data_IF_598700230766
#
_entry.id   IF_598700230766
#
_cell.length_a   1.000
_cell.length_b   1.000
_cell.length_c   1.000
_cell.angle_alpha   90.00
_cell.angle_beta   90.00
_cell.angle_gamma   90.00
#
_symmetry.space_group_name_H-M   'P 1'
#
loop_
_entity.id
_entity.type
_entity.pdbx_description
1 polymer ?
#
# COMPACT_ATOMS: atom_id res chain seq x y z
N UNK A 1 -17.22 19.91 30.70
CA UNK A 1 -16.96 19.88 29.49
C UNK A 1 -16.78 18.71 28.16
N UNK A 2 -17.72 18.39 27.66
CA UNK A 2 -17.79 17.33 26.99
C UNK A 2 -17.24 18.00 26.02
N UNK A 3 -16.18 16.79 25.72
CA UNK A 3 -15.47 16.75 24.24
C UNK A 3 -15.77 15.25 23.03
N UNK A 4 -16.66 16.34 23.05
CA UNK A 4 -17.26 15.77 21.64
C UNK A 4 -16.12 15.86 20.99
N UNK A 5 -15.72 14.53 20.13
CA UNK A 5 -14.43 14.72 19.73
C UNK A 5 -14.62 14.79 18.08
N UNK A 6 -14.38 15.89 17.84
CA UNK A 6 -14.32 16.17 16.43
C UNK A 6 -13.47 15.47 15.31
N UNK A 7 -15.08 15.11 14.53
CA UNK A 7 -15.04 13.24 13.28
C UNK A 7 -14.25 14.59 12.90
N UNK A 8 -12.53 14.03 12.18
CA UNK A 8 -11.40 14.66 11.24
C UNK A 8 -12.61 14.44 10.21
N UNK A 9 -12.76 15.97 9.70
CA UNK A 9 -13.24 16.24 8.48
C UNK A 9 -12.64 15.36 7.02
N UNK A 10 -13.39 14.92 6.39
CA UNK A 10 -13.05 14.29 5.09
C UNK A 10 -12.02 15.52 4.10
N UNK A 11 -10.81 14.69 3.57
CA UNK A 11 -9.99 15.63 2.67
C UNK A 11 -11.19 15.58 1.28
N UNK A 12 -11.18 16.56 0.82
CA UNK A 12 -11.65 17.34 -0.16
C UNK A 12 -11.49 17.08 -1.38
N UNK A 13 -10.12 16.72 -2.09
CA UNK A 13 -9.19 16.48 -2.96
C UNK A 13 -8.64 15.22 -2.83
N UNK A 14 -8.20 14.85 -1.63
CA UNK A 14 -7.52 13.58 -1.61
C UNK A 14 -8.42 12.15 -1.68
N UNK A 15 -8.69 11.32 -2.85
CA UNK A 15 -9.47 10.86 -3.10
C UNK A 15 -9.42 9.22 -2.12
N UNK A 16 -10.04 8.76 -1.86
CA UNK A 16 -10.17 7.33 -0.98
C UNK A 16 -9.43 7.69 0.12
N UNK A 17 -9.45 8.64 0.88
CA UNK A 17 -8.42 8.81 1.98
C UNK A 17 -9.17 8.20 3.24
N UNK A 18 -8.68 7.61 4.55
CA UNK A 18 -9.59 7.41 5.28
C UNK A 18 -8.08 6.34 6.96
N UNK A 19 -9.02 6.66 7.66
CA UNK A 19 -8.12 5.90 8.96
C UNK A 19 -8.54 4.73 8.93
N UNK A 20 -7.40 3.80 9.10
CA UNK A 20 -8.09 2.11 8.80
C UNK A 20 -9.04 2.06 10.01
N UNK A 21 -8.82 2.48 11.44
CA UNK A 21 -9.49 2.21 12.44
C UNK A 21 -10.53 2.31 11.71
N UNK A 22 -11.39 3.28 11.30
CA UNK A 22 -12.91 3.68 10.91
C UNK A 22 -13.69 2.62 10.70
N UNK A 23 -13.33 1.64 10.35
CA UNK A 23 -13.89 0.26 9.88
C UNK A 23 -13.37 -0.94 10.57
N UNK A 24 -12.58 -1.24 11.36
CA UNK A 24 -11.88 -2.05 11.96
C UNK A 24 -11.23 -1.54 13.72
N UNK A 25 -12.56 -1.72 14.44
CA UNK A 25 -12.65 -1.58 15.98
C UNK A 25 -11.28 -1.40 16.65
N UNK A 26 -10.92 -2.99 16.55
CA UNK A 26 -9.48 -3.28 17.38
C UNK A 26 -8.02 -2.74 16.94
N UNK A 27 -8.36 -1.68 16.00
CA UNK A 27 -6.94 -1.14 15.44
C UNK A 27 -7.34 0.23 16.22
N UNK A 28 -5.91 0.92 16.88
CA UNK A 28 -5.65 2.17 17.23
C UNK A 28 -5.73 3.40 16.31
N UNK A 29 -7.20 4.20 16.34
CA UNK A 29 -7.05 5.21 15.45
C UNK A 29 -6.17 6.27 15.46
N UNK A 30 -5.98 7.04 14.15
CA UNK A 30 -4.71 8.14 14.13
C UNK A 30 -3.60 7.44 14.05
N UNK A 31 -3.16 6.00 13.80
CA UNK A 31 -2.09 5.62 13.64
C UNK A 31 -1.79 5.28 11.79
N UNK A 32 -2.76 4.63 11.49
CA UNK A 32 -2.66 4.53 10.12
C UNK A 32 -3.48 4.58 8.94
N UNK A 33 -3.23 5.86 8.03
CA UNK A 33 -3.97 5.96 7.14
C UNK A 33 -3.71 5.54 5.40
N UNK A 34 -4.58 5.37 4.63
CA UNK A 34 -4.66 5.34 3.35
C UNK A 34 -5.59 6.24 2.31
N UNK A 35 -4.79 6.41 0.95
CA UNK A 35 -5.18 6.76 0.85
C UNK A 35 -5.25 6.82 -1.05
N UNK A 36 -5.55 7.37 -2.29
CA UNK A 36 -5.12 7.47 -2.89
C UNK A 36 -3.82 8.72 -3.36
N UNK A 37 -3.53 8.87 -4.55
CA UNK A 37 -1.89 10.22 -4.63
C UNK A 37 -2.38 11.41 -4.05
N UNK A 38 -1.62 12.22 -3.58
CA UNK A 38 -1.87 13.47 -3.19
C UNK A 38 -1.25 14.71 -3.70
N UNK A 39 -0.66 13.72 -5.17
CA UNK A 39 -0.26 15.22 -6.03
C UNK A 39 -1.04 15.94 -6.76
N UNK A 40 -2.37 15.87 -6.17
CA UNK A 40 -3.28 17.12 -6.71
C UNK A 40 -4.21 17.95 -5.67
N UNK A 41 -3.81 17.25 -3.94
CA UNK A 41 -4.10 17.80 -2.53
C UNK A 41 -4.60 19.41 -2.69
N UNK A 42 -5.30 19.87 -2.57
CA UNK A 42 -5.69 21.09 -2.08
C UNK A 42 -4.41 21.95 -1.13
N UNK A 43 -4.30 23.39 -0.81
CA UNK A 43 -3.48 23.40 0.27
C UNK A 43 -4.45 23.17 1.64
N UNK A 44 -5.20 23.09 1.31
CA UNK A 44 -6.33 22.98 2.87
C UNK A 44 -6.15 21.64 2.93
N UNK A 45 -6.28 20.25 2.38
CA UNK A 45 -5.90 19.33 2.40
C UNK A 45 -4.55 18.76 2.78
N UNK A 46 -3.94 19.48 2.51
CA UNK A 46 -1.89 19.25 2.34
C UNK A 46 -1.86 19.69 3.99
N UNK A 47 -2.58 20.97 4.30
CA UNK A 47 -2.31 21.57 5.87
C UNK A 47 -3.25 20.55 6.74
N UNK A 48 -4.17 19.76 6.30
CA UNK A 48 -4.83 18.68 7.33
C UNK A 48 -4.20 17.87 7.53
N UNK A 49 -3.53 16.93 6.34
CA UNK A 49 -2.41 16.20 6.11
C UNK A 49 -1.56 16.29 7.78
N UNK A 50 -1.16 17.73 7.36
CA UNK A 50 0.06 18.01 8.28
C UNK A 50 -0.51 18.52 9.69
N UNK A 51 -1.15 19.42 9.62
CA UNK A 51 -1.18 19.26 11.33
C UNK A 51 -2.77 19.03 11.85
N UNK A 52 -3.71 18.16 11.48
CA UNK A 52 -5.25 17.73 12.03
C UNK A 52 -4.97 16.12 11.72
N UNK A 53 -4.03 15.41 11.03
CA UNK A 53 -3.69 14.06 10.99
C UNK A 53 -2.52 14.19 11.47
N UNK A 54 -2.06 14.67 11.54
CA UNK A 54 -0.32 14.61 11.75
C UNK A 54 0.88 13.61 10.99
N UNK A 55 0.25 13.39 9.40
CA UNK A 55 1.31 12.19 9.14
C UNK A 55 2.63 12.66 9.32
N UNK A 56 2.94 11.60 9.56
CA UNK A 56 4.57 11.67 9.62
C UNK A 56 5.79 11.04 8.72
N UNK A 57 4.88 9.50 8.64
CA UNK A 57 5.29 9.07 6.94
C UNK A 57 4.47 8.88 5.97
N UNK A 58 4.87 8.71 4.59
CA UNK A 58 4.33 8.67 3.43
C UNK A 58 4.81 7.33 3.05
N UNK A 59 3.76 6.02 2.53
CA UNK A 59 4.94 5.00 1.78
C UNK A 59 3.75 5.45 0.62
N UNK A 60 4.77 5.65 -0.50
CA UNK A 60 4.36 5.95 -1.60
C UNK A 60 4.52 4.41 -2.50
N UNK A 61 3.56 3.82 -2.79
CA UNK A 61 4.02 2.25 -3.54
C UNK A 61 3.93 2.29 -5.07
N UNK A 62 3.77 3.53 -5.61
CA UNK A 62 4.09 4.15 -6.86
C UNK A 62 5.60 3.67 -7.14
N UNK A 63 6.37 3.50 -6.02
CA UNK A 63 7.71 3.80 -5.94
C UNK A 63 8.13 5.27 -6.97
N UNK A 64 9.61 5.34 -6.23
CA UNK A 64 10.44 6.80 -7.14
C UNK A 64 10.07 6.51 -8.35
N UNK A 65 9.40 7.45 -8.99
CA UNK A 65 8.95 7.41 -9.97
C UNK A 65 10.55 8.24 -10.75
N UNK A 66 11.16 8.34 -11.86
CA UNK A 66 11.83 8.98 -12.57
C UNK A 66 11.40 10.34 -12.25
N UNK A 67 12.14 11.51 -11.12
CA UNK A 67 11.49 12.64 -11.31
C UNK A 67 11.23 13.01 -12.72
N UNK A 68 10.30 14.18 -12.90
CA UNK A 68 10.65 14.94 -14.06
C UNK A 68 12.22 15.53 -14.06
N UNK A 69 13.20 15.45 -15.40
CA UNK A 69 14.17 15.99 -15.67
C UNK A 69 14.69 17.36 -14.80
N UNK A 70 14.43 17.56 -13.22
CA UNK A 70 14.87 18.22 -12.70
C UNK A 70 16.38 17.51 -12.50
N UNK A 71 17.02 18.03 -12.94
CA UNK A 71 18.91 17.82 -12.73
C UNK A 71 19.15 17.68 -11.19
N UNK A 72 19.81 16.38 -10.74
CA UNK A 72 20.62 15.93 -9.68
C UNK A 72 21.31 17.70 -9.35
N UNK A 73 21.35 18.16 -9.59
CA UNK A 73 21.95 19.86 -9.10
C UNK A 73 20.93 20.45 -8.71
N UNK A 74 19.47 20.40 -9.05
CA UNK A 74 18.60 21.65 -8.75
C UNK A 74 17.52 20.91 -7.78
N UNK A 75 17.71 19.89 -6.98
CA UNK A 75 16.73 19.21 -5.73
C UNK A 75 16.32 20.59 -4.91
N UNK A 76 14.95 20.96 -4.96
CA UNK A 76 15.07 22.12 -3.95
C UNK A 76 15.53 21.66 -2.38
N UNK A 77 15.99 22.19 -2.01
CA UNK A 77 16.69 21.89 -0.80
C UNK A 77 17.90 21.13 -0.95
N UNK A 78 19.33 21.84 -1.03
CA UNK A 78 20.42 21.71 -0.87
C UNK A 78 20.80 22.02 0.89
N UNK A 79 19.88 21.67 1.65
CA UNK A 79 20.10 22.10 3.05
C UNK A 79 19.34 21.50 3.93
N UNK A 80 18.36 20.17 3.70
CA UNK A 80 17.53 19.66 4.88
C UNK A 80 17.09 17.91 4.23
N UNK A 81 17.93 17.13 3.57
CA UNK A 81 17.10 15.98 2.80
C UNK A 81 18.09 14.64 3.19
N UNK A 82 17.57 14.05 3.90
CA UNK A 82 18.68 12.34 4.29
C UNK A 82 18.48 11.67 3.11
N UNK A 83 18.56 11.65 2.02
CA UNK A 83 17.91 10.66 0.86
C UNK A 83 18.87 9.52 0.65
N UNK A 84 18.29 8.47 0.78
CA UNK A 84 18.82 6.95 0.38
C UNK A 84 18.18 6.30 -0.29
N UNK A 85 18.97 5.81 -1.55
CA UNK A 85 18.32 5.61 -3.09
C UNK A 85 19.15 3.42 -2.51
N UNK A 86 18.25 2.36 -2.68
CA UNK A 86 18.17 1.50 -2.88
C UNK A 86 18.02 0.78 -3.97
N UNK A 87 18.74 0.88 -4.99
CA UNK A 87 19.51 0.14 -6.37
C UNK A 87 20.07 -0.87 -5.74
N UNK A 88 19.17 -1.87 -6.69
CA UNK A 88 18.25 -1.96 -7.90
C UNK A 88 16.84 -2.55 -7.16
N UNK A 89 16.82 -2.38 -5.92
CA UNK A 89 14.82 -3.18 -5.31
C UNK A 89 14.62 -2.03 -5.43
N UNK A 90 14.14 -1.18 -6.15
CA UNK A 90 13.11 -0.13 -6.12
C UNK A 90 13.09 0.88 -4.81
N UNK A 91 13.67 0.31 -3.70
CA UNK A 91 12.97 1.08 -2.42
C UNK A 91 13.94 2.40 -2.65
N UNK A 92 13.26 3.75 -2.07
CA UNK A 92 13.69 4.89 -1.71
C UNK A 92 13.55 5.51 -0.32
N UNK A 93 14.40 6.45 -0.02
CA UNK A 93 13.80 7.68 1.35
C UNK A 93 14.51 8.54 1.27
N UNK A 94 13.29 9.75 1.62
CA UNK A 94 13.81 11.34 1.83
C UNK A 94 13.49 11.51 2.57
N UNK A 95 13.57 12.54 3.31
CA UNK A 95 12.80 13.22 4.50
C UNK A 95 12.97 14.82 4.70
N UNK A 96 11.78 15.26 4.43
CA UNK A 96 11.96 16.96 4.43
C UNK A 96 11.36 17.40 5.09
N UNK A 97 11.83 18.49 6.05
CA UNK A 97 10.86 19.29 7.11
C UNK A 97 10.48 18.32 8.16
N UNK A 98 11.39 16.87 8.60
CA UNK A 98 10.45 15.81 9.30
C UNK A 98 9.60 15.20 9.26
N UNK A 99 9.08 15.19 7.50
CA UNK A 99 8.53 14.01 6.40
C UNK A 99 9.04 13.13 6.04
N UNK A 100 8.66 11.91 6.50
CA UNK A 100 9.57 10.96 5.60
C UNK A 100 8.23 10.72 4.73
N UNK A 101 9.32 10.06 3.86
CA UNK A 101 8.74 9.78 2.16
C UNK A 101 9.44 8.47 1.82
N UNK A 102 8.49 7.64 1.93
CA UNK A 102 9.36 6.25 1.75
C UNK A 102 8.86 5.92 -0.16
N UNK A 103 9.13 5.74 -0.48
CA UNK A 103 9.23 5.04 -2.26
C UNK A 103 9.28 3.44 -2.12
N UNK A 104 8.09 2.63 -2.09
CA UNK A 104 8.56 1.52 -2.59
C UNK A 104 7.71 0.88 -3.37
N UNK A 105 8.34 0.51 -4.94
CA UNK A 105 7.50 -0.18 -5.74
C UNK A 105 7.36 -1.68 -5.45
N UNK A 106 6.40 -1.95 -5.28
CA UNK A 106 6.30 -3.51 -4.89
C UNK A 106 6.48 -4.32 -6.12
N UNK A 107 6.24 -3.53 -7.18
CA UNK A 107 7.02 -4.88 -8.41
C UNK A 107 8.29 -4.26 -8.95
N UNK A 108 9.15 -5.34 -7.83
CA UNK A 108 10.78 -4.90 -8.02
C UNK A 108 11.65 -6.07 -8.91
N UNK A 109 12.78 -6.05 -8.87
CA UNK A 109 13.50 -6.96 -10.07
C UNK A 109 12.82 -8.59 -9.97
N UNK A 110 13.03 -8.99 -8.51
CA UNK A 110 12.67 -10.54 -8.56
C UNK A 110 10.85 -10.68 -9.03
N UNK A 111 10.35 -9.77 -8.50
CA UNK A 111 8.71 -9.58 -9.28
C UNK A 111 8.47 -9.60 -11.37
N UNK A 112 9.43 -8.62 -11.65
CA UNK A 112 10.06 -8.56 -12.85
C UNK A 112 10.30 -9.96 -13.47
N UNK A 113 11.29 -10.21 -12.94
CA UNK A 113 11.95 -11.97 -13.39
C UNK A 113 10.23 -12.76 -13.48
N UNK A 114 9.67 -12.83 -12.43
CA UNK A 114 8.74 -13.74 -12.79
C UNK A 114 7.51 -13.35 -14.12
N UNK A 115 7.62 -12.08 -14.00
CA UNK A 115 6.18 -11.78 -14.68
C UNK A 115 7.24 -11.91 -16.52
N UNK A 116 8.57 -11.78 -16.61
CA UNK A 116 9.10 -12.13 -17.55
C UNK A 116 8.58 -13.72 -17.66
N UNK A 117 9.20 -14.29 -16.77
CA UNK A 117 8.90 -15.72 -17.09
C UNK A 117 7.42 -16.57 -17.41
N UNK A 118 6.49 -15.87 -17.62
CA UNK A 118 5.15 -16.06 -17.83
C UNK A 118 5.05 -15.74 -19.29
N UNK A 119 5.82 -15.35 -20.24
CA UNK A 119 5.93 -15.31 -21.50
C UNK A 119 6.74 -16.53 -22.23
N UNK A 120 5.98 -16.93 -23.06
CA UNK A 120 6.95 -18.18 -24.03
C UNK A 120 8.13 -17.73 -24.73
N UNK A 121 9.30 -17.98 -24.97
CA UNK A 121 10.44 -17.69 -25.47
C UNK A 121 10.19 -16.64 -26.78
N UNK A 122 9.06 -17.63 -27.71
CA UNK A 122 9.17 -16.45 -28.98
C UNK A 122 8.52 -15.18 -28.24
N UNK A 123 7.44 -14.96 -27.62
CA UNK A 123 6.94 -13.60 -27.22
C UNK A 123 8.18 -13.28 -26.46
N UNK A 124 8.77 -13.65 -25.88
CA UNK A 124 10.35 -12.47 -25.44
C UNK A 124 11.40 -12.00 -26.31
N UNK A 125 11.68 -12.89 -27.04
CA UNK A 125 11.94 -12.38 -28.56
C UNK A 125 11.73 -11.81 -28.93
N UNK A 126 10.31 -11.35 -29.56
CA UNK A 126 9.58 -10.72 -30.52
C UNK A 126 9.73 -9.45 -29.42
N UNK A 127 9.49 -9.07 -28.00
CA UNK A 127 9.35 -7.90 -27.38
C UNK A 127 10.95 -7.99 -27.32
N UNK A 128 11.76 -7.98 -26.89
CA UNK A 128 13.60 -7.38 -26.67
C UNK A 128 13.42 -6.95 -28.45
N UNK A 129 12.85 -7.27 -29.26
CA UNK A 129 13.44 -7.18 -30.71
C UNK A 129 12.49 -5.92 -30.97
N UNK A 130 11.58 -5.81 -30.61
CA UNK A 130 10.35 -4.28 -30.28
C UNK A 130 10.38 -3.36 -29.59
N UNK A 131 11.56 -3.57 -28.39
CA UNK A 131 11.95 -2.72 -27.54
C UNK A 131 13.68 -2.03 -28.17
N UNK A 132 14.10 -3.06 -28.81
CA UNK A 132 15.17 -1.95 -29.75
C UNK A 132 14.97 -1.62 -30.85
N UNK A 133 13.82 -2.03 -31.57
CA UNK A 133 13.74 -1.00 -32.64
C UNK A 133 12.67 0.33 -32.30
N UNK A 134 11.91 0.05 -31.33
CA UNK A 134 11.19 1.36 -30.91
C UNK A 134 11.08 1.04 -29.22
N UNK A 135 11.83 1.47 -27.98
CA UNK A 135 11.99 1.84 -26.85
C UNK A 135 10.59 1.93 -26.57
N UNK A 136 10.04 3.45 -27.14
CA UNK A 136 8.93 3.87 -26.08
C UNK A 136 7.04 2.66 -26.53
N UNK A 137 7.46 2.43 -27.74
CA UNK A 137 6.19 1.50 -28.43
C UNK A 137 6.57 0.32 -27.84
N UNK A 138 7.53 -0.22 -27.62
CA UNK A 138 8.07 -1.55 -27.48
C UNK A 138 7.59 -1.96 -26.24
N UNK A 139 8.08 -0.83 -25.21
CA UNK A 139 7.28 -1.27 -23.77
C UNK A 139 6.17 -1.17 -23.44
N UNK A 140 5.60 -0.17 -24.33
CA UNK A 140 3.87 -0.29 -24.12
C UNK A 140 3.33 -1.50 -24.65
N UNK A 141 3.27 -1.74 -26.07
CA UNK A 141 3.44 -3.29 -26.06
C UNK A 141 3.75 -4.43 -25.16
N UNK A 142 4.69 -4.70 -24.77
CA UNK A 142 5.36 -5.70 -23.79
C UNK A 142 4.34 -5.57 -22.99
N UNK A 143 3.70 -3.98 -22.15
CA UNK A 143 3.44 -4.22 -21.26
C UNK A 143 1.52 -4.80 -21.29
N UNK A 144 1.48 -4.37 -22.49
CA UNK A 144 -0.12 -4.60 -22.76
C UNK A 144 -0.09 -6.39 -22.61
N UNK A 145 0.42 -7.20 -23.36
CA UNK A 145 0.83 -8.52 -23.56
C UNK A 145 1.07 -9.13 -22.18
N UNK A 146 1.79 -8.49 -21.42
CA UNK A 146 2.32 -9.33 -19.85
C UNK A 146 0.59 -8.92 -19.28
N UNK A 147 0.41 -7.32 -19.17
CA UNK A 147 -1.35 -7.36 -18.57
C UNK A 147 -2.18 -8.52 -18.93
N UNK A 148 -2.31 -8.61 -20.08
CA UNK A 148 -3.37 -9.40 -20.61
C UNK A 148 -3.22 -10.59 -20.19
N UNK A 149 -2.05 -11.49 -19.73
CA UNK A 149 -2.07 -12.63 -19.27
C UNK A 149 -2.36 -12.33 -17.31
N UNK A 150 -1.46 -11.47 -17.43
CA UNK A 150 -1.83 -11.59 -15.73
C UNK A 150 -2.96 -11.17 -15.21
N UNK A 151 -4.05 -10.54 -16.00
CA UNK A 151 -5.19 -9.77 -15.81
C UNK A 151 -6.27 -11.08 -15.75
N UNK A 152 -5.86 -12.27 -16.39
CA UNK A 152 -7.05 -13.57 -16.43
C UNK A 152 -6.87 -13.99 -14.90
N UNK A 153 -5.92 -14.04 -13.91
CA UNK A 153 -6.15 -14.54 -12.16
C UNK A 153 -5.88 -12.72 -11.44
N UNK A 154 -7.46 -12.47 -10.64
CA UNK A 154 -6.80 -11.29 -9.87
C UNK A 154 -6.40 -11.27 -8.92
N UNK A 155 -6.25 -12.43 -8.28
CA UNK A 155 -4.89 -13.05 -7.22
C UNK A 155 -3.67 -13.10 -7.62
N UNK A 156 -3.78 -13.12 -9.08
CA UNK A 156 -1.95 -13.38 -9.72
C UNK A 156 -1.02 -12.34 -8.93
N UNK A 157 -1.31 -11.46 -9.34
CA UNK A 157 -0.02 -9.74 -8.51
C UNK A 157 -0.12 -9.84 -7.31
N UNK A 158 -1.27 -10.14 -6.44
CA UNK A 158 -0.93 -10.28 -4.70
C UNK A 158 -0.07 -11.22 -4.55
N UNK A 159 -0.26 -12.68 -5.30
CA UNK A 159 0.50 -13.91 -4.84
C UNK A 159 1.79 -13.47 -5.08
N UNK A 160 1.64 -12.85 -6.50
CA UNK A 160 3.26 -12.71 -7.12
C UNK A 160 4.21 -12.23 -6.19
N UNK A 161 3.33 -10.87 -5.64
CA UNK A 161 4.47 -10.20 -4.80
C UNK A 161 4.76 -10.94 -3.42
N UNK A 162 3.84 -11.38 -2.53
CA UNK A 162 4.38 -12.09 -1.77
C UNK A 162 4.75 -13.20 -2.25
N UNK A 163 5.40 -13.75 -3.18
CA UNK A 163 6.29 -14.86 -3.84
C UNK A 163 7.36 -13.82 -4.06
N UNK A 164 7.50 -13.32 -4.49
CA UNK A 164 8.70 -12.44 -5.01
C UNK A 164 9.01 -11.21 -5.15
N UNK A 165 8.55 -10.61 -4.11
CA UNK A 165 9.07 -9.02 -3.64
C UNK A 165 9.32 -8.92 -1.87
N UNK A 166 10.52 -9.40 -1.84
CA UNK A 166 10.43 -10.20 -0.53
C UNK A 166 11.57 -8.95 -0.08
N UNK A 167 12.60 -8.12 -0.35
CA UNK A 167 12.83 -7.06 -0.09
C UNK A 167 11.91 -5.73 0.15
N UNK A 168 10.67 -5.40 -0.51
CA UNK A 168 9.90 -4.67 -0.61
C UNK A 168 8.73 -4.82 0.07
N UNK A 169 8.50 -5.96 0.47
CA UNK A 169 7.13 -6.42 1.55
C UNK A 169 8.26 -6.11 2.78
N UNK A 170 9.57 -6.78 3.39
CA UNK A 170 10.44 -6.13 4.49
C UNK A 170 10.46 -5.19 4.89
N UNK A 171 11.40 -3.73 3.70
CA UNK A 171 11.28 -2.55 3.89
C UNK A 171 10.09 -1.98 4.34
N UNK A 172 8.50 -1.89 3.52
CA UNK A 172 7.34 -1.57 4.28
C UNK A 172 6.92 -1.97 6.10
N UNK A 173 7.07 -3.63 6.47
CA UNK A 173 7.17 -4.09 7.47
C UNK A 173 8.14 -3.27 8.58
N UNK A 174 8.86 -3.44 7.96
CA UNK A 174 9.93 -2.34 8.99
C UNK A 174 9.59 -1.32 9.32
N UNK A 175 9.06 -0.27 8.26
CA UNK A 175 8.72 0.85 8.39
C UNK A 175 7.86 1.07 9.48
N UNK A 176 6.48 0.05 9.24
CA UNK A 176 5.47 0.02 10.43
C UNK A 176 5.94 -0.95 11.54
N UNK A 177 7.28 -1.56 11.79
CA UNK A 177 7.42 -1.48 13.37
C UNK A 177 8.63 -0.78 14.16
N UNK A 178 8.37 0.54 13.07
CA UNK A 178 9.39 1.75 13.87
C UNK A 178 8.58 2.95 14.48
N UNK A 179 8.23 3.03 15.77
CA UNK A 179 7.28 3.58 16.11
C UNK A 179 7.74 5.19 16.10
N UNK A 180 8.71 5.78 15.60
CA UNK A 180 8.48 6.74 15.19
C UNK A 180 8.36 7.55 14.23
N UNK A 181 7.70 6.28 12.84
CA UNK A 181 7.15 6.32 11.87
C UNK A 181 5.44 6.52 12.16
N UNK A 182 5.05 6.66 12.69
CA UNK A 182 3.43 7.24 12.83
C UNK A 182 3.30 8.71 13.38
N UNK A 183 2.19 9.58 12.61
CA UNK A 183 1.31 8.16 11.48
C UNK A 183 1.75 8.05 11.02
N UNK A 184 1.27 6.91 10.01
CA UNK A 184 1.45 7.04 8.63
C UNK A 184 -0.01 6.94 7.56
N UNK A 185 0.49 7.72 6.84
CA UNK A 185 -0.37 7.64 5.10
C UNK A 185 0.56 6.32 4.33
N UNK A 186 -0.33 5.25 3.75
CA UNK A 186 -0.17 4.42 2.49
C UNK A 186 -0.70 4.86 1.57
N UNK A 187 0.20 4.96 0.41
CA UNK A 187 -0.54 5.79 -0.90
C UNK A 187 -0.60 5.13 -2.09
N UNK A 188 -1.35 4.99 -3.46
CA UNK A 188 -0.98 4.69 -4.72
C UNK A 188 -1.80 5.49 -5.42
N UNK A 189 -1.70 5.60 -6.79
CA UNK A 189 -2.13 6.48 -7.46
C UNK A 189 -3.92 6.37 -7.41
N UNK A 190 -4.48 5.23 -6.98
CA UNK A 190 -5.71 5.00 -6.48
C UNK A 190 -6.72 4.89 -5.23
N UNK A 191 -5.12 4.31 -4.38
CA UNK A 191 -5.51 3.65 -2.97
C UNK A 191 -6.14 2.17 -3.00
N UNK A 192 -5.71 1.74 -4.07
CA UNK A 192 -6.43 0.54 -4.61
C UNK A 192 -5.18 -0.25 -4.82
N UNK A 193 -5.85 -1.80 -4.86
CA UNK A 193 -4.60 -3.18 -4.99
C UNK A 193 -3.42 -3.21 -4.19
N UNK A 194 -2.25 -2.36 -4.61
CA UNK A 194 -1.05 -2.91 -3.57
C UNK A 194 -1.26 -2.07 -2.38
N UNK A 195 -2.15 -0.93 -2.37
CA UNK A 195 -2.52 -0.22 -0.85
C UNK A 195 -3.37 -1.48 -0.47
N UNK A 196 -4.45 -2.10 -1.16
CA UNK A 196 -5.35 -2.88 -0.06
C UNK A 196 -4.29 -4.29 0.18
N UNK A 197 -3.34 -4.59 -0.94
CA UNK A 197 -2.26 -5.81 -0.50
C UNK A 197 -2.02 -5.58 1.10
N UNK A 198 -1.07 -4.36 1.25
CA UNK A 198 -0.24 -3.93 2.78
C UNK A 198 -1.34 -4.33 3.56
N UNK A 199 -2.63 -2.92 3.56
CA UNK A 199 -3.04 -2.75 4.28
C UNK A 199 -3.87 -3.77 5.11
N UNK A 200 -4.21 -4.93 3.88
CA UNK A 200 -4.93 -6.14 4.35
C UNK A 200 -3.43 -7.18 5.27
N UNK A 201 -2.46 -7.66 4.59
CA UNK A 201 -1.42 -8.36 5.16
C UNK A 201 -1.57 -7.55 6.40
N UNK A 202 -1.35 -6.60 6.97
CA UNK A 202 -1.24 -6.00 8.26
C UNK A 202 -2.72 -5.92 9.08
N UNK A 203 -3.77 -6.10 8.43
CA UNK A 203 -4.91 -6.74 9.30
C UNK A 203 -5.01 -7.89 9.63
N UNK A 204 -4.23 -8.92 8.94
CA UNK A 204 -4.05 -10.37 9.40
C UNK A 204 -2.60 -10.66 10.07
N UNK A 205 -2.20 -9.79 9.98
CA UNK A 205 -1.01 -9.66 11.43
C UNK A 205 -1.69 -9.56 12.46
N UNK A 206 -2.34 -8.49 12.69
CA UNK A 206 -3.38 -8.08 14.04
C UNK A 206 -4.25 -9.24 14.03
N UNK A 207 -4.61 -10.20 12.92
CA UNK A 207 -6.07 -11.08 13.64
C UNK A 207 -7.10 -10.40 13.84
N UNK A 208 -7.22 -9.18 13.09
CA UNK A 208 -8.36 -8.78 12.45
C UNK A 208 -9.50 -9.80 11.53
N UNK A 209 -10.94 -9.94 11.91
CA UNK A 209 -11.42 -10.89 11.43
C UNK A 209 -11.72 -10.39 9.60
N UNK A 210 -11.46 -11.16 9.03
CA UNK A 210 -11.37 -11.42 7.73
C UNK A 210 -12.90 -10.42 6.79
N UNK A 211 -13.85 -10.16 7.85
CA UNK A 211 -14.64 -9.45 6.46
C UNK A 211 -14.75 -7.94 7.58
N UNK A 212 -14.44 -7.36 8.17
CA UNK A 212 -13.84 -5.92 9.03
C UNK A 212 -12.70 -5.92 7.32
N UNK A 213 -11.64 -6.95 7.36
CA UNK A 213 -10.47 -6.60 6.25
C UNK A 213 -11.47 -6.50 4.89
N UNK A 214 -12.18 -7.49 4.58
CA UNK A 214 -12.71 -7.25 3.36
C UNK A 214 -13.73 -5.68 3.14
N UNK A 215 -14.32 -5.13 4.60
CA UNK A 215 -15.23 -3.87 3.96
C UNK A 215 -14.27 -2.41 4.00
N UNK A 216 -12.91 -3.06 4.62
CA UNK A 216 -12.28 -2.02 4.12
C UNK A 216 -11.79 -2.18 3.11
N UNK A 217 -11.24 -3.09 2.00
CA UNK A 217 -10.97 -3.02 1.37
C UNK A 217 -12.12 -2.48 -0.02
N UNK A 218 -13.09 -3.70 0.01
CA UNK A 218 -14.52 -2.93 -0.43
C UNK A 218 -15.22 -1.84 -0.39
N UNK A 219 -14.61 -0.86 0.61
CA UNK A 219 -14.99 0.64 0.35
C UNK A 219 -14.03 1.80 -0.63
N UNK A 220 -12.73 0.94 -1.14
CA UNK A 220 -12.33 1.53 -2.08
C UNK A 220 -13.25 1.62 -3.02
N UNK A 221 -13.80 0.61 -3.69
CA UNK A 221 -14.50 0.63 -4.66
C UNK A 221 -15.41 1.61 -4.58
N UNK A 222 -15.93 2.03 -3.56
CA UNK A 222 -17.50 3.16 -3.33
C UNK A 222 -16.82 4.16 -3.15
N UNK A 223 -15.31 4.42 -2.42
CA UNK A 223 -14.64 5.83 -2.57
C UNK A 223 -14.13 6.57 -3.55
N UNK A 224 -14.47 5.81 -4.26
CA UNK A 224 -13.53 5.88 -5.88
C UNK A 224 -14.37 5.87 -7.21
N UNK A 225 -16.27 5.58 -6.55
CA UNK A 225 -17.34 5.78 -7.50
C UNK A 225 -17.07 7.04 -8.40
N UNK A 226 -16.41 8.44 -7.92
CA UNK A 226 -16.76 9.68 -8.85
C UNK A 226 -15.83 9.34 -9.90
N UNK A 227 -14.56 8.84 -9.42
CA UNK A 227 -13.58 8.64 -10.84
C UNK A 227 -13.51 7.16 -11.34
N UNK A 228 -15.06 6.46 -11.44
CA UNK A 228 -14.57 5.09 -12.05
C UNK A 228 -14.65 4.97 -12.98
N UNK A 229 -15.28 5.90 -14.19
CA UNK A 229 -15.24 5.80 -15.44
C UNK A 229 -13.75 6.17 -16.09
N UNK A 230 -12.87 7.53 -15.59
CA UNK A 230 -11.19 6.90 -15.54
C UNK A 230 -10.96 5.65 -14.80
N UNK A 231 -11.27 5.33 -14.57
CA UNK A 231 -10.19 4.29 -14.02
C UNK A 231 -10.50 2.94 -14.89
N UNK A 232 -11.94 2.81 -15.50
CA UNK A 232 -12.40 1.90 -16.38
C UNK A 232 -11.39 2.08 -17.65
N UNK A 233 -11.20 3.40 -18.13
CA UNK A 233 -10.41 3.43 -19.66
C UNK A 233 -9.02 3.19 -18.98
N UNK A 234 -8.35 3.33 -18.13
CA UNK A 234 -7.07 2.93 -17.61
C UNK A 234 -7.24 1.26 -17.69
N UNK A 235 -7.96 0.38 -16.95
CA UNK A 235 -7.53 -0.62 -16.84
C UNK A 235 -8.25 -1.35 -18.53
N UNK A 236 -9.22 -0.36 -19.38
CA UNK A 236 -8.94 -1.18 -20.84
C UNK A 236 -7.72 -0.77 -21.44
N UNK A 237 -7.51 -0.03 -21.35
CA UNK A 237 -6.08 0.80 -21.92
C UNK A 237 -4.82 -0.20 -21.39
N UNK A 238 -4.75 -1.11 -20.28
CA UNK A 238 -3.86 -2.07 -19.97
C UNK A 238 -4.14 -3.29 -20.27
N UNK A 239 -5.63 -3.65 -21.17
CA UNK A 239 -6.29 -4.68 -21.20
C UNK A 239 -6.59 -5.67 -20.30
N UNK A 240 -7.14 -4.81 -19.29
CA UNK A 240 -7.85 -5.70 -17.88
C UNK A 240 -9.42 -5.62 -18.35
N UNK A 241 -9.48 -6.76 -17.96
CA UNK A 241 -11.29 -6.75 -18.09
C UNK A 241 -11.79 -5.88 -17.15
N UNK A 242 -13.35 -5.57 -17.37
CA UNK A 242 -13.99 -4.55 -16.59
C UNK A 242 -14.56 -4.72 -15.59
N UNK A 243 -14.41 -6.17 -14.56
CA UNK A 243 -14.86 -6.69 -13.48
C UNK A 243 -13.50 -6.10 -12.37
N UNK A 244 -12.43 -5.74 -12.76
CA UNK A 244 -11.58 -5.21 -12.31
C UNK A 244 -12.08 -3.77 -11.50
N UNK A 245 -12.79 -3.14 -11.84
CA UNK A 245 -12.94 -2.15 -11.02
C UNK A 245 -14.31 -2.35 -10.28
N UNK A 246 -14.61 -3.32 -10.03
CA UNK A 246 -15.32 -4.17 -8.46
C UNK A 246 -14.45 -4.57 -7.94
N UNK A 247 -14.72 -5.01 -6.59
CA UNK A 247 -14.00 -5.70 -5.47
C UNK A 247 -14.56 -7.09 -5.51
N UNK A 248 -13.46 -8.15 -5.65
CA UNK A 248 -13.32 -9.59 -5.48
C UNK A 248 -14.05 -9.70 -4.04
N UNK A 249 -14.94 -10.42 -4.11
CA UNK A 249 -15.55 -11.12 -3.25
C UNK A 249 -14.66 -12.16 -2.16
N UNK A 250 -13.96 -13.07 -2.75
CA UNK A 250 -13.12 -13.74 -1.74
C UNK A 250 -11.45 -13.38 -2.01
N UNK A 251 -11.17 -12.13 -2.08
CA UNK A 251 -10.32 -11.52 -2.05
C UNK A 251 -9.13 -11.78 -0.78
N UNK A 252 -9.66 -11.59 0.56
CA UNK A 252 -9.46 -11.57 2.02
C UNK A 252 -9.06 -13.40 2.34
N UNK A 253 -9.67 -14.31 1.93
CA UNK A 253 -9.73 -15.82 2.15
C UNK A 253 -8.31 -16.18 0.90
N UNK A 254 -8.48 -15.81 -0.19
CA UNK A 254 -7.87 -16.22 -0.89
C UNK A 254 -6.09 -15.71 -0.80
N UNK A 255 -5.79 -14.19 0.11
CA UNK A 255 -4.95 -13.75 0.49
C UNK A 255 -4.25 -14.91 1.32
N UNK A 256 -5.04 -14.81 2.36
CA UNK A 256 -4.78 -15.56 3.78
C UNK A 256 -4.42 -17.35 3.35
N UNK A 257 -5.13 -17.47 2.91
CA UNK A 257 -5.51 -19.03 2.11
C UNK A 257 -3.46 -18.98 1.59
N UNK A 258 -3.27 -18.67 1.00
CA UNK A 258 -1.91 -18.30 0.03
C UNK A 258 -0.86 -18.35 0.86
N UNK A 259 -0.78 -17.11 1.64
CA UNK A 259 -0.32 -17.33 2.99
C UNK A 259 0.28 -18.20 4.10
N UNK A 260 -0.92 -18.79 4.65
CA UNK A 260 -1.04 -19.65 5.21
C UNK A 260 -0.34 -21.29 4.50
N UNK A 261 -0.90 -21.63 3.23
CA UNK A 261 -0.41 -23.02 2.65
C UNK A 261 1.14 -22.50 2.27
N UNK A 262 1.63 -21.60 1.79
CA UNK A 262 2.71 -21.41 1.42
C UNK A 262 3.70 -20.73 1.95
N UNK A 263 3.66 -19.85 2.78
CA UNK A 263 4.42 -19.53 3.73
C UNK A 263 4.36 -19.67 5.69
N UNK A 264 3.09 -20.69 5.87
CA UNK A 264 2.91 -20.65 7.28
C UNK A 264 2.49 -19.61 8.09
N UNK A 265 1.63 -18.89 6.79
CA UNK A 265 1.13 -17.48 7.93
C UNK A 265 1.96 -16.79 7.88
N UNK A 266 0.75 -15.30 8.03
CA UNK A 266 1.40 -14.11 7.97
C UNK A 266 2.75 -13.92 9.06
N UNK A 267 3.05 -14.37 10.12
CA UNK A 267 4.22 -13.92 11.31
C UNK A 267 5.23 -14.81 10.20
N UNK A 268 5.04 -15.91 10.13
CA UNK A 268 6.44 -16.79 9.73
C UNK A 268 6.58 -16.72 8.01
N UNK A 269 5.86 -15.89 7.68
CA UNK A 269 6.32 -15.25 6.32
C UNK A 269 7.31 -14.01 6.41
N UNK A 270 6.82 -12.98 7.80
CA UNK A 270 7.32 -11.74 7.55
C UNK A 270 8.83 -12.58 8.58
N UNK A 271 8.94 -13.59 9.23
CA UNK A 271 10.28 -13.80 10.18
C UNK A 271 11.12 -14.18 9.06
N UNK A 272 10.62 -15.01 7.96
CA UNK A 272 11.29 -15.59 6.60
C UNK A 272 11.78 -14.40 6.08
N UNK A 273 11.42 -13.30 5.28
CA UNK A 273 11.72 -12.35 5.08
C UNK A 273 13.00 -11.39 6.23
N UNK A 274 12.92 -11.96 7.32
CA UNK A 274 13.60 -11.14 8.34
C UNK A 274 13.66 -9.82 8.95
N UNK A 275 12.35 -10.14 8.85
CA UNK A 275 11.72 -8.96 10.43
C UNK A 275 12.32 -10.08 11.81
N UNK A 276 12.63 -9.29 12.76
CA UNK A 276 12.69 -10.10 14.29
C UNK A 276 11.60 -10.20 14.74
N UNK A 277 11.45 -11.14 15.77
CA UNK A 277 10.20 -11.51 16.62
C UNK A 277 9.83 -10.03 17.33
N UNK A 278 11.04 -9.54 17.45
CA UNK A 278 10.59 -8.06 18.40
C UNK A 278 9.94 -6.96 17.44
N UNK A 279 10.38 -6.85 16.39
CA UNK A 279 9.98 -6.28 15.35
C UNK A 279 8.04 -6.00 14.84
N UNK A 280 7.85 -7.80 14.78
CA UNK A 280 6.48 -8.37 14.70
C UNK A 280 5.73 -8.02 15.57
N UNK A 281 6.57 -8.19 16.89
CA UNK A 281 5.47 -7.76 18.17
C UNK A 281 5.33 -6.50 18.40
N UNK A 282 6.07 -5.59 17.78
CA UNK A 282 6.36 -3.93 17.99
C UNK A 282 5.24 -3.47 17.00
N UNK A 283 4.76 -3.94 15.89
CA UNK A 283 3.83 -3.72 14.62
C UNK A 283 2.42 -4.16 15.65
N UNK A 284 2.14 -4.96 16.38
CA UNK A 284 1.08 -5.40 17.21
C UNK A 284 0.42 -4.63 18.42
N UNK A 285 1.97 -3.88 19.27
CA UNK A 285 2.22 -2.97 20.18
C UNK A 285 1.23 -2.04 20.01
N UNK A 286 1.74 -1.70 19.10
CA UNK A 286 1.90 -0.08 18.22
C UNK A 286 0.37 0.05 17.37
N UNK A 287 -0.36 -1.19 16.70
CA UNK A 287 -1.51 -0.30 15.95
C UNK A 287 -2.23 -1.32 16.88
N UNK A 288 -2.89 -2.57 17.83
CA UNK A 288 -3.70 -2.97 18.11
C UNK A 288 -4.11 -1.70 19.42
N UNK A 289 -5.54 -1.57 19.25
CA UNK A 289 -6.06 -1.15 20.60
C UNK A 289 -5.94 -1.90 21.99
N UNK A 290 -5.47 -1.77 22.89
CA UNK A 290 -5.36 -2.24 24.47
C UNK A 290 -7.13 -3.05 24.48
N UNK A 291 -7.20 -3.92 24.85
CA UNK A 291 -8.78 -4.76 25.07
C UNK A 291 -9.71 -3.21 25.96
N UNK A 292 -10.32 -2.95 25.75
CA UNK A 292 -11.70 -2.18 26.26
C UNK A 292 -12.47 -3.52 26.88
N UNK A 293 -11.55 -4.40 27.78
CA UNK A 293 -12.52 -5.45 28.54
C UNK A 293 -12.40 -4.72 29.76
N UNK A 294 -13.19 -4.29 30.85
CA UNK A 294 -12.95 -4.07 32.18
C UNK A 294 -12.72 -2.25 32.93
N UNK A 295 -13.54 -1.62 31.85
CA UNK A 295 -14.12 -0.37 33.13
C UNK A 295 -15.63 0.05 33.08
N UNK A 296 -16.29 -1.28 33.00
CA UNK A 296 -17.87 -1.55 33.43
C UNK A 296 -17.98 -2.11 34.58
N UNK A 297 -17.06 -2.58 35.40
CA UNK A 297 -17.58 -3.45 36.49
C UNK A 297 -16.68 -2.98 37.66
N UNK A 298 -16.92 -1.83 37.88
CA UNK A 298 -16.20 -0.88 38.75
C UNK A 298 -17.19 -0.33 39.88
N UNK A 299 -18.24 -0.44 39.40
CA UNK A 299 -19.66 0.30 40.20
C UNK A 299 -20.91 -0.69 40.44
N UNK A 300 -20.45 -1.65 41.20
CA UNK A 300 -21.43 -2.06 42.36
C UNK A 300 -20.76 -3.17 43.48
N UNK A 301 -20.06 -2.54 43.80
CA UNK A 301 -20.16 -3.82 45.72
C UNK A 301 -20.15 -2.49 46.19
N UNK A 302 -20.87 -1.43 47.32
CA UNK A 302 -21.19 -0.94 48.22
C UNK A 302 -22.21 -0.75 48.66
N UNK A 303 -22.98 -1.63 49.39
CA UNK A 303 -24.53 -1.82 50.38
C UNK A 303 -24.55 -3.44 50.68
#
# INVERSE_FOLDING_TARGET
MDHQGEKASALATVKNFRDISSLINTVKPGLIFRSAHIDDASPEDLDALREQYRIRSIIDLRGMQPWPIISTVLLPGKQDTDFALQYPEKIAHTSILGLNNHYIDLCGPQFGKLVLSQTGLWERTKGFAHIAISPATGIKSWQKVTSAKLSKDRMFTPKAIIDHSFPQVRAMFKILANPSSYPILILNKWGSEMVSLIVSMTMLLLHVDRQSIYLDYAQTYQASSGVRQQRLEELRASCYPDDWAEPLPDYVNALEQHLETKHGGIEQYLLTLGLSRSEVQSIKAILLSGSRLSEKNGWLIDV
#
